data_IF_461922155443
#
_entry.id   IF_461922155443
#
_cell.length_a   1.000
_cell.length_b   1.000
_cell.length_c   1.000
_cell.angle_alpha   90.00
_cell.angle_beta   90.00
_cell.angle_gamma   90.00
#
_symmetry.space_group_name_H-M   'P 1'
#
loop_
_entity.id
_entity.type
_entity.pdbx_description
1 polymer ?
#
# COMPACT_ATOMS: atom_id res chain seq x y z
N UNK A 1 -7.64 -29.26 11.47
CA UNK A 1 -6.50 -28.03 11.50
C UNK A 1 -5.11 -28.35 10.53
N UNK A 2 -5.43 -27.42 9.27
CA UNK A 2 -4.51 -27.06 7.78
C UNK A 2 -4.93 -26.38 7.44
N UNK A 3 -5.10 -25.37 7.28
CA UNK A 3 -5.35 -24.16 6.09
C UNK A 3 -4.95 -23.23 6.28
N UNK A 4 -3.42 -23.21 5.98
CA UNK A 4 -2.90 -22.27 5.10
C UNK A 4 -2.55 -22.61 3.43
N UNK A 5 -2.70 -21.54 2.72
CA UNK A 5 -2.61 -21.15 1.42
C UNK A 5 -3.61 -21.23 0.49
N UNK A 6 -4.21 -20.36 -0.04
CA UNK A 6 -5.01 -20.48 -1.22
C UNK A 6 -5.89 -19.13 -1.16
N UNK A 7 -5.58 -17.91 -1.44
CA UNK A 7 -6.40 -16.59 -1.64
C UNK A 7 -5.64 -15.86 -2.50
N UNK A 8 -4.59 -15.62 -2.25
CA UNK A 8 -3.95 -14.65 -3.17
C UNK A 8 -4.07 -15.13 -4.54
N UNK A 9 -4.79 -16.04 -5.27
CA UNK A 9 -4.84 -16.34 -6.35
C UNK A 9 -5.80 -15.64 -7.53
N UNK A 10 -6.83 -14.82 -6.84
CA UNK A 10 -7.44 -14.00 -7.40
C UNK A 10 -7.54 -12.44 -7.85
N UNK A 11 -6.13 -11.85 -7.58
CA UNK A 11 -5.58 -10.80 -8.70
C UNK A 11 -4.88 -11.15 -9.58
N UNK A 12 -4.49 -12.02 -10.56
CA UNK A 12 -3.67 -12.10 -11.65
C UNK A 12 -3.68 -11.22 -12.58
N UNK A 13 -5.20 -10.83 -13.15
CA UNK A 13 -5.60 -9.98 -14.19
C UNK A 13 -5.64 -8.20 -13.88
N UNK A 14 -5.69 -7.97 -12.72
CA UNK A 14 -5.50 -6.19 -12.48
C UNK A 14 -4.05 -6.08 -12.28
N UNK A 15 -3.64 -6.88 -11.88
CA UNK A 15 -2.12 -6.44 -11.77
C UNK A 15 -1.02 -6.29 -12.75
N UNK A 16 -1.35 -7.01 -14.25
CA UNK A 16 -0.62 -7.03 -15.29
C UNK A 16 0.09 -5.85 -15.87
N UNK A 17 -0.09 -4.67 -14.82
CA UNK A 17 0.88 -3.24 -14.87
C UNK A 17 2.36 -3.79 -14.33
N UNK A 18 3.12 -4.17 -14.51
CA UNK A 18 4.83 -3.86 -14.49
C UNK A 18 5.21 -3.96 -13.21
N UNK A 19 4.19 -5.13 -11.98
CA UNK A 19 5.46 -5.83 -11.29
C UNK A 19 6.44 -6.43 -11.54
N UNK A 20 7.62 -6.04 -12.28
CA UNK A 20 8.99 -6.84 -12.23
C UNK A 20 9.16 -7.16 -11.02
N UNK A 21 9.68 -8.29 -10.91
CA UNK A 21 10.30 -9.21 -9.56
C UNK A 21 11.47 -8.13 -9.17
N UNK A 22 10.64 -8.01 -7.45
CA UNK A 22 12.29 -7.29 -6.69
C UNK A 22 13.57 -8.40 -6.54
N UNK A 23 14.41 -7.48 -6.90
CA UNK A 23 15.26 -8.50 -6.63
C UNK A 23 15.88 -9.11 -5.36
N UNK A 24 16.54 -10.32 -5.09
CA UNK A 24 16.81 -10.68 -3.67
C UNK A 24 17.02 -10.02 -2.38
N UNK A 25 16.70 -10.66 -1.87
CA UNK A 25 17.13 -10.45 -0.40
C UNK A 25 18.11 -9.32 0.37
N UNK A 26 17.67 -8.23 0.52
CA UNK A 26 18.02 -7.86 1.58
C UNK A 26 18.09 -8.26 3.04
N UNK A 27 19.50 -8.60 3.30
CA UNK A 27 19.48 -9.08 4.66
C UNK A 27 20.10 -7.14 5.52
N UNK A 28 18.97 -7.24 6.11
CA UNK A 28 18.99 -5.64 6.97
C UNK A 28 19.47 -6.31 8.14
N UNK A 29 20.98 -6.60 8.44
CA UNK A 29 22.07 -6.75 9.19
C UNK A 29 23.39 -5.56 9.32
N UNK A 30 22.80 -4.60 10.40
CA UNK A 30 23.99 -3.70 10.78
C UNK A 30 23.47 -3.37 11.79
N UNK A 31 24.19 -3.45 13.09
CA UNK A 31 24.17 -2.88 14.61
C UNK A 31 23.63 -1.07 14.69
N UNK A 32 22.54 -1.51 16.06
CA UNK A 32 22.11 -1.54 16.84
C UNK A 32 20.67 -1.91 17.17
N UNK A 33 20.25 -2.61 18.23
CA UNK A 33 18.99 -2.92 18.48
C UNK A 33 17.86 -2.94 17.26
N UNK A 34 18.45 -4.07 16.68
CA UNK A 34 17.89 -4.77 15.52
C UNK A 34 15.57 -4.32 15.64
N UNK A 35 15.29 -3.68 14.35
CA UNK A 35 14.46 -3.62 14.05
C UNK A 35 13.72 -4.88 13.03
N UNK A 36 13.38 -5.75 13.25
CA UNK A 36 13.02 -7.04 12.24
C UNK A 36 11.99 -6.35 11.78
N UNK A 37 11.69 -5.70 10.79
CA UNK A 37 10.83 -5.51 9.02
C UNK A 37 10.82 -6.85 8.32
N UNK A 38 9.21 -7.01 8.74
CA UNK A 38 9.14 -8.68 7.94
C UNK A 38 8.87 -8.27 6.24
N UNK A 39 9.58 -9.26 5.34
CA UNK A 39 9.42 -8.74 3.82
C UNK A 39 8.15 -8.09 3.33
N UNK A 40 6.74 -8.53 3.82
CA UNK A 40 5.93 -7.45 3.71
C UNK A 40 5.65 -6.26 3.87
N UNK A 41 6.21 -6.19 5.23
CA UNK A 41 6.30 -4.51 5.11
C UNK A 41 7.56 -3.75 4.40
N UNK A 42 8.62 -4.49 4.19
CA UNK A 42 9.56 -3.62 3.30
C UNK A 42 8.88 -4.15 1.62
N UNK A 43 8.26 -4.53 1.15
CA UNK A 43 7.22 -4.26 0.13
C UNK A 43 6.07 -3.41 -0.13
N UNK A 44 5.72 -2.71 1.44
CA UNK A 44 4.77 -1.92 1.08
C UNK A 44 5.77 -1.12 1.12
N UNK A 45 6.75 -1.04 1.64
CA UNK A 45 7.64 0.72 2.05
C UNK A 45 7.94 1.47 0.22
N UNK A 46 8.55 0.25 0.03
CA UNK A 46 8.52 0.06 -2.12
C UNK A 46 7.65 0.26 -2.62
N UNK A 47 6.68 0.02 -2.24
CA UNK A 47 5.46 0.48 -3.29
C UNK A 47 4.90 2.24 -3.08
N UNK A 48 5.13 2.65 -2.10
CA UNK A 48 5.41 4.06 -1.70
C UNK A 48 6.51 4.56 -2.88
N UNK A 49 7.68 4.11 -2.50
CA UNK A 49 8.70 4.35 -2.94
C UNK A 49 8.67 4.88 -4.36
N UNK A 50 8.07 3.56 -4.95
CA UNK A 50 7.74 4.08 -6.72
C UNK A 50 6.97 4.78 -6.98
N UNK A 51 5.79 4.97 -6.28
CA UNK A 51 4.89 6.55 -6.46
C UNK A 51 5.89 8.03 -6.78
N UNK A 52 6.87 7.54 -5.86
CA UNK A 52 8.21 8.91 -5.67
C UNK A 52 8.67 8.98 -6.99
N UNK A 53 9.38 7.48 -7.93
CA UNK A 53 10.05 8.15 -8.60
C UNK A 53 8.92 7.85 -10.09
N UNK A 54 7.95 7.84 -10.00
CA UNK A 54 7.07 7.81 -11.46
C UNK A 54 6.42 9.45 -11.02
N UNK A 55 6.69 10.27 -9.86
CA UNK A 55 6.52 11.69 -9.44
C UNK A 55 7.70 12.19 -10.20
N UNK A 56 9.06 11.88 -9.83
CA UNK A 56 10.18 12.56 -10.07
C UNK A 56 10.55 12.52 -12.19
N UNK A 57 9.80 11.48 -12.66
CA UNK A 57 10.54 10.88 -13.93
C UNK A 57 8.79 12.21 -14.78
N UNK A 58 7.85 12.78 -13.97
CA UNK A 58 7.31 13.55 -15.07
C UNK A 58 7.84 14.51 -15.18
N UNK A 59 8.73 15.08 -14.18
CA UNK A 59 9.57 16.45 -13.98
C UNK A 59 10.54 16.41 -15.21
N UNK A 60 11.53 15.23 -15.79
CA UNK A 60 12.73 15.55 -16.24
C UNK A 60 12.12 15.44 -17.65
N UNK A 61 11.20 15.15 -17.79
CA UNK A 61 11.09 14.51 -19.66
C UNK A 61 9.90 15.18 -20.36
N UNK A 62 9.78 16.48 -20.23
CA UNK A 62 9.07 17.59 -20.48
C UNK A 62 10.23 18.38 -21.61
N UNK A 63 10.06 17.24 -22.97
CA UNK A 63 10.90 17.92 -23.83
C UNK A 63 9.50 17.96 -24.90
N UNK A 64 9.21 18.99 -26.08
CA UNK A 64 7.82 18.98 -26.40
C UNK A 64 7.75 18.67 -27.73
N UNK A 65 8.47 17.39 -28.30
CA UNK A 65 7.99 16.82 -29.60
C UNK A 65 8.00 15.42 -29.14
N UNK A 66 7.62 14.63 -28.20
CA UNK A 66 7.43 13.46 -28.07
C UNK A 66 6.27 13.17 -27.72
N UNK A 67 5.18 13.32 -28.46
CA UNK A 67 3.68 12.19 -28.76
C UNK A 67 4.02 11.16 -28.20
N UNK A 68 3.13 10.44 -27.42
CA UNK A 68 2.97 9.45 -26.66
C UNK A 68 3.54 8.81 -25.76
N UNK A 69 3.64 8.91 -24.21
CA UNK A 69 3.81 7.71 -23.48
C UNK A 69 2.84 8.58 -21.91
N UNK A 70 2.46 9.04 -21.26
CA UNK A 70 2.18 8.73 -20.24
C UNK A 70 0.25 8.59 -20.03
N UNK A 71 0.23 7.25 -19.70
CA UNK A 71 -1.07 6.87 -19.35
C UNK A 71 -1.16 6.67 -17.64
N UNK A 72 -0.19 7.20 -17.23
CA UNK A 72 0.45 7.75 -15.39
C UNK A 72 -0.48 8.48 -15.21
N UNK A 73 -1.73 8.44 -14.13
CA UNK A 73 -2.07 9.55 -13.22
C UNK A 73 -1.91 9.27 -11.92
N UNK A 74 -1.43 9.80 -11.69
CA UNK A 74 -0.38 9.81 -9.99
C UNK A 74 -1.53 10.09 -9.27
N UNK A 75 -2.60 10.84 -9.61
CA UNK A 75 -3.58 10.98 -8.83
C UNK A 75 -4.90 9.69 -7.97
N UNK A 76 -4.89 8.97 -9.65
CA UNK A 76 -5.16 7.22 -9.64
C UNK A 76 -4.08 6.13 -8.72
N UNK A 77 -2.53 6.66 -8.68
CA UNK A 77 -2.05 6.05 -8.58
C UNK A 77 -1.84 5.65 -6.90
N UNK A 78 -2.40 7.01 -6.70
CA UNK A 78 -2.59 7.44 -5.04
C UNK A 78 -3.63 6.77 -4.15
N UNK A 79 -4.78 7.02 -5.10
CA UNK A 79 -5.58 6.51 -4.95
C UNK A 79 -5.88 4.85 -4.93
N UNK A 80 -5.15 4.20 -5.86
CA UNK A 80 -5.54 2.62 -5.91
C UNK A 80 -4.79 2.22 -4.49
N UNK A 81 -3.43 3.09 -4.05
CA UNK A 81 -2.48 2.56 -3.40
C UNK A 81 -3.63 2.70 -1.99
N UNK A 82 -4.38 3.64 -1.43
CA UNK A 82 -5.29 4.42 -0.26
C UNK A 82 -6.00 2.67 -0.13
N UNK A 83 -7.05 2.54 -1.41
CA UNK A 83 -7.43 1.64 -1.28
C UNK A 83 -7.01 -0.08 -0.94
N UNK A 84 -5.64 0.26 -1.43
CA UNK A 84 -4.66 -1.67 -1.00
C UNK A 84 -4.37 -1.18 0.50
N UNK A 85 -3.83 -0.28 0.86
CA UNK A 85 -3.79 0.15 2.55
C UNK A 85 -5.15 -0.12 3.17
N UNK A 86 -6.10 0.37 2.38
CA UNK A 86 -7.53 0.14 3.90
C UNK A 86 -8.16 -1.62 3.31
N UNK A 87 -7.33 -2.28 2.79
CA UNK A 87 -7.87 -3.39 2.74
C UNK A 87 -7.23 -4.38 2.92
N UNK A 88 -6.10 -4.28 3.87
CA UNK A 88 -4.54 -5.19 4.63
C UNK A 88 -5.06 -4.75 6.07
N UNK A 89 -4.52 -5.70 6.80
CA UNK A 89 -4.84 -6.26 8.36
C UNK A 89 -3.55 -5.60 8.76
N UNK A 90 -2.18 -5.18 7.97
CA UNK A 90 -1.41 -4.83 8.31
C UNK A 90 -1.14 -3.23 9.31
N UNK A 91 -0.28 -3.88 10.55
CA UNK A 91 0.04 -2.40 11.05
C UNK A 91 0.69 -1.19 10.51
N UNK A 92 0.29 -0.11 11.15
CA UNK A 92 0.74 1.21 10.58
C UNK A 92 2.48 1.18 10.13
N UNK A 93 3.19 1.39 9.63
CA UNK A 93 4.96 1.81 9.11
C UNK A 93 5.19 2.50 10.00
N UNK A 94 6.04 2.59 10.62
CA UNK A 94 7.09 3.56 11.53
C UNK A 94 7.85 4.38 10.58
N UNK A 95 7.86 5.67 11.24
CA UNK A 95 9.45 6.07 10.76
C UNK A 95 10.62 5.86 10.61
N UNK A 96 10.37 5.11 11.96
CA UNK A 96 12.14 4.30 12.11
C UNK A 96 12.15 3.15 10.71
N UNK A 97 11.06 2.63 10.62
CA UNK A 97 11.46 1.38 9.27
C UNK A 97 11.06 1.68 7.69
N UNK A 98 10.61 3.01 7.86
CA UNK A 98 10.94 3.55 6.37
C UNK A 98 12.69 4.53 6.25
N UNK A 99 12.69 5.03 7.41
CA UNK A 99 14.00 5.52 7.45
C UNK A 99 15.48 4.76 7.53
N UNK A 100 14.70 3.24 7.78
CA UNK A 100 15.71 2.07 7.63
C UNK A 100 15.99 1.63 5.98
N UNK A 101 14.55 1.46 5.85
CA UNK A 101 14.67 1.26 4.47
C UNK A 101 15.80 2.15 3.77
N UNK A 102 15.27 3.73 3.20
CA UNK A 102 15.90 4.58 2.90
C UNK A 102 16.90 4.18 2.92
N UNK A 103 17.59 4.37 3.85
CA UNK A 103 19.01 4.35 4.18
C UNK A 103 20.01 3.35 3.56
N UNK A 104 19.32 1.94 3.36
CA UNK A 104 20.23 0.87 3.19
C UNK A 104 19.83 0.59 1.37
N UNK A 105 19.36 1.57 0.59
CA UNK A 105 19.11 1.44 -0.74
C UNK A 105 18.30 1.99 -1.53
N UNK A 106 18.27 3.17 -0.64
CA UNK A 106 17.55 4.39 -1.76
C UNK A 106 17.64 5.57 -1.10
N UNK A 107 19.40 6.09 -0.84
CA UNK A 107 19.43 7.55 -0.91
C UNK A 107 19.07 8.39 -1.56
N UNK A 108 18.61 8.43 -2.93
CA UNK A 108 18.02 9.41 -3.46
C UNK A 108 16.80 10.19 -3.26
N UNK A 109 15.98 9.02 -2.61
CA UNK A 109 15.00 9.31 -1.77
C UNK A 109 14.52 10.36 -0.70
N UNK A 110 13.73 11.40 -1.01
CA UNK A 110 13.33 12.00 0.29
C UNK A 110 12.86 11.60 1.52
N UNK A 111 12.51 11.31 2.83
CA UNK A 111 12.16 10.68 3.90
C UNK A 111 10.92 12.03 3.99
N UNK A 112 11.22 13.43 4.08
CA UNK A 112 9.74 13.99 4.08
C UNK A 112 9.07 13.87 2.74
N UNK A 113 9.28 13.80 1.69
CA UNK A 113 8.43 13.00 0.64
C UNK A 113 7.94 11.84 0.66
N UNK A 114 8.68 10.92 1.67
CA UNK A 114 7.78 9.59 1.43
C UNK A 114 7.00 9.84 2.97
N UNK A 115 6.97 10.62 4.01
CA UNK A 115 6.28 11.15 4.49
C UNK A 115 4.85 11.51 4.56
N UNK A 116 5.36 12.39 3.45
CA UNK A 116 3.67 13.69 2.44
C UNK A 116 3.10 12.46 2.07
N UNK A 117 4.03 11.46 1.06
CA UNK A 117 2.73 10.60 0.35
C UNK A 117 2.54 9.69 1.28
N UNK A 118 2.97 8.66 2.37
CA UNK A 118 2.36 7.93 3.01
C UNK A 118 1.43 8.55 3.43
N UNK A 119 1.47 9.83 4.43
CA UNK A 119 -0.01 10.09 5.23
C UNK A 119 -0.88 10.57 4.36
N UNK A 120 -0.38 11.08 2.93
CA UNK A 120 -2.04 10.78 1.99
C UNK A 120 -2.77 10.03 2.03
N UNK A 121 -1.79 8.79 2.10
CA UNK A 121 -2.44 7.39 1.66
C UNK A 121 -3.25 6.63 2.80
N UNK A 122 -2.54 6.81 3.44
CA UNK A 122 -2.78 5.79 5.16
C UNK A 122 -3.13 6.87 6.06
N UNK A 123 -2.56 7.92 6.15
CA UNK A 123 -3.13 8.82 7.33
C UNK A 123 -1.86 9.03 8.24
N UNK A 124 -2.18 9.34 9.35
CA UNK A 124 -0.84 9.76 10.60
C UNK A 124 0.22 8.98 10.27
N UNK A 125 1.15 9.65 10.36
CA UNK A 125 2.98 8.77 10.68
C UNK A 125 3.03 9.07 12.11
N UNK A 126 3.27 7.36 12.29
CA UNK A 126 3.90 7.46 13.54
C UNK A 126 5.27 6.94 14.10
N UNK A 127 6.04 7.25 14.79
CA UNK A 127 7.26 7.37 15.51
C UNK A 127 7.50 5.53 15.64
N UNK A 128 6.61 4.82 15.88
CA UNK A 128 6.58 3.22 16.66
C UNK A 128 5.48 2.61 15.79
N UNK A 129 5.57 1.10 15.01
CA UNK A 129 4.59 0.75 14.64
C UNK A 129 3.38 0.68 15.67
N UNK A 130 2.48 1.18 15.03
CA UNK A 130 1.00 0.86 15.93
C UNK A 130 0.11 0.28 15.24
N UNK A 131 -0.76 -0.56 15.87
CA UNK A 131 -1.70 -1.33 15.88
C UNK A 131 -2.73 -0.03 14.45
N UNK A 132 -3.81 -1.01 13.61
CA UNK A 132 -4.95 0.20 13.26
C UNK A 132 -5.78 -0.16 14.15
N UNK A 133 -6.86 1.10 13.95
CA UNK A 133 -8.21 0.62 14.84
C UNK A 133 -8.83 -0.57 14.84
N UNK A 134 -9.63 -0.62 15.72
CA UNK A 134 -10.74 -1.65 15.89
C UNK A 134 -11.84 -2.08 14.47
N UNK A 135 -12.19 -0.39 14.24
CA UNK A 135 -12.82 -0.06 13.40
C UNK A 135 -12.15 -0.75 11.84
N UNK A 136 -10.89 -0.72 11.55
CA UNK A 136 -10.44 -1.17 10.61
C UNK A 136 -10.52 -2.62 10.60
N UNK A 137 -9.96 -3.56 11.58
CA UNK A 137 -10.32 -4.55 11.49
C UNK A 137 -11.66 -4.84 11.36
N UNK A 138 -12.69 -4.53 11.94
CA UNK A 138 -13.85 -4.87 11.38
C UNK A 138 -13.86 -4.93 10.09
N UNK A 139 -13.58 -3.69 9.30
CA UNK A 139 -13.97 -3.39 8.15
C UNK A 139 -12.77 -4.69 6.95
N UNK A 140 -12.24 -5.09 7.47
CA UNK A 140 -10.95 -6.59 6.98
C UNK A 140 -12.19 -7.46 7.14
N UNK A 141 -12.62 -7.59 8.56
CA UNK A 141 -13.56 -9.48 8.55
C UNK A 141 -14.58 -9.22 7.98
N UNK A 142 -15.35 -8.09 7.78
CA UNK A 142 -16.37 -7.39 7.31
C UNK A 142 -16.34 -8.46 5.95
N UNK A 143 -15.71 -7.53 5.20
CA UNK A 143 -15.04 -7.60 3.60
C UNK A 143 -14.42 -8.73 3.06
N UNK A 144 -13.58 -9.57 4.05
CA UNK A 144 -13.13 -10.65 3.80
C UNK A 144 -14.08 -11.99 3.84
N UNK A 145 -15.67 -12.07 4.95
CA UNK A 145 -16.62 -12.53 4.69
C UNK A 145 -17.27 -12.51 3.85
N UNK A 146 -17.93 -11.00 3.21
CA UNK A 146 -18.62 -10.66 2.09
C UNK A 146 -17.75 -11.57 0.75
N UNK A 147 -16.36 -11.03 0.66
CA UNK A 147 -15.82 -12.17 -0.36
C UNK A 147 -15.76 -13.42 -0.60
N UNK A 148 -15.86 -14.11 0.27
CA UNK A 148 -15.82 -15.26 0.71
C UNK A 148 -16.85 -15.85 -0.19
N UNK A 149 -18.15 -15.51 0.23
CA UNK A 149 -19.55 -15.54 0.15
C UNK A 149 -19.93 -14.70 -1.56
N UNK A 150 -19.13 -14.19 -2.55
CA UNK A 150 -19.09 -13.44 -3.58
C UNK A 150 -19.84 -12.29 -3.66
N UNK A 151 -20.19 -12.01 -2.55
CA UNK A 151 -20.93 -10.69 -2.83
C UNK A 151 -19.89 -9.36 -2.58
N UNK A 152 -19.15 -9.30 -3.18
CA UNK A 152 -17.98 -8.08 -3.44
C UNK A 152 -17.57 -7.53 -4.67
N UNK A 153 -18.21 -6.42 -5.32
CA UNK A 153 -18.15 -5.52 -4.63
C UNK A 153 -19.58 -5.11 -4.09
N UNK A 154 -20.52 -5.76 -5.12
CA UNK A 154 -22.18 -5.10 -5.52
C UNK A 154 -22.63 -5.48 -3.81
N UNK A 155 -22.38 -6.41 -3.36
CA UNK A 155 -23.57 -7.05 -2.22
C UNK A 155 -23.37 -5.91 -0.44
N UNK A 156 -22.07 -4.95 -1.05
CA UNK A 156 -22.11 -3.89 0.57
C UNK A 156 -23.79 -3.03 -0.23
N UNK A 157 -24.37 -2.48 -0.63
CA UNK A 157 -24.84 -1.93 -1.33
C UNK A 157 -26.52 -2.75 -0.81
N UNK A 158 -26.48 -4.02 -0.71
CA UNK A 158 -27.41 -5.08 -0.34
C UNK A 158 -27.93 -4.84 1.79
N UNK A 159 -26.68 -4.55 2.30
CA UNK A 159 -26.59 -4.42 4.06
C UNK A 159 -27.46 -3.27 4.63
N UNK A 160 -28.11 -3.36 5.36
CA UNK A 160 -29.19 -2.93 5.74
C UNK A 160 -28.35 -1.52 6.96
N UNK A 161 -27.79 -0.91 6.62
CA UNK A 161 -26.54 -0.24 7.47
C UNK A 161 -26.61 1.41 6.96
N UNK A 162 -26.30 2.33 7.79
CA UNK A 162 -26.02 3.60 7.82
C UNK A 162 -24.85 4.11 7.03
N UNK A 163 -25.35 5.02 5.97
CA UNK A 163 -24.21 5.26 4.56
C UNK A 163 -22.80 5.31 4.73
N UNK A 164 -22.47 6.23 5.73
CA UNK A 164 -20.73 6.30 6.00
C UNK A 164 -20.25 5.14 6.18
N UNK A 165 -21.17 3.68 7.01
CA UNK A 165 -21.05 2.61 6.87
C UNK A 165 -20.28 1.91 5.51
N UNK A 166 -21.06 2.17 4.92
CA UNK A 166 -21.58 1.45 3.37
C UNK A 166 -20.07 2.11 2.87
N UNK A 167 -19.63 3.28 2.85
CA UNK A 167 -18.59 4.11 2.20
C UNK A 167 -17.56 3.13 2.84
N UNK A 168 -17.17 3.21 4.26
CA UNK A 168 -16.40 2.62 4.88
C UNK A 168 -16.02 1.25 3.78
N UNK A 169 -16.55 0.55 4.47
CA UNK A 169 -16.51 -1.20 4.02
C UNK A 169 -16.12 -0.53 2.42
N UNK A 170 -17.00 0.26 1.72
CA UNK A 170 -16.65 0.39 0.13
C UNK A 170 -14.93 0.97 0.05
N UNK A 171 -14.11 0.86 0.99
CA UNK A 171 -12.96 1.53 1.10
C UNK A 171 -12.50 2.87 0.36
N UNK A 172 -13.85 3.70 0.39
CA UNK A 172 -13.90 5.11 -0.39
C UNK A 172 -13.39 5.85 0.79
N UNK A 173 -13.47 5.71 2.15
CA UNK A 173 -13.18 6.33 3.22
C UNK A 173 -11.91 5.86 3.96
#
# INVERSE_FOLDING_TARGET
MLMRSRFFRFIPHLLKIGFSTVPRKINLYANDKEIRISKRRISLIYDILRLQDFHLMEMEYISPESVSYSRFNPKSAHKALAVMWRSIPDALLSQKEMTLVISNGHQQHSIEELQITYERIVGPYPSEPTPRSLTHYCRIVIRKFMAFNLQLPHGISKLDIPTTLLSFLRLEC
#
